data_IF_001573994829
#
_entry.id   IF_001573994829
#
_cell.length_a   1.000
_cell.length_b   1.000
_cell.length_c   1.000
_cell.angle_alpha   90.00
_cell.angle_beta   90.00
_cell.angle_gamma   90.00
#
_symmetry.space_group_name_H-M   'P 1'
#
loop_
_entity.id
_entity.type
_entity.pdbx_description
1 polymer ?
#
# COMPACT_ATOMS: atom_id res chain seq x y z
N UNK A 1 -8.96 6.75 15.32
CA UNK A 1 -8.36 5.85 13.76
C UNK A 1 -9.01 6.12 12.67
N UNK A 2 -7.91 6.29 11.68
CA UNK A 2 -7.91 6.22 10.47
C UNK A 2 -8.80 5.49 9.84
N UNK A 3 -10.30 5.78 8.94
CA UNK A 3 -11.01 5.19 8.08
C UNK A 3 -10.96 5.51 6.87
N UNK A 4 -9.84 4.34 6.35
CA UNK A 4 -9.42 4.48 4.89
C UNK A 4 -10.96 3.83 3.55
N UNK A 5 -11.11 4.72 2.59
CA UNK A 5 -12.20 4.04 1.81
C UNK A 5 -11.64 3.59 0.64
N UNK A 6 -10.25 3.68 -0.10
CA UNK A 6 -9.59 3.27 -0.48
C UNK A 6 -8.19 2.65 -0.27
N UNK A 7 -8.46 1.01 -0.37
CA UNK A 7 -7.53 -0.02 0.25
C UNK A 7 -6.24 0.10 -0.33
N UNK A 8 -6.18 0.56 -1.51
CA UNK A 8 -4.97 0.68 -2.33
C UNK A 8 -3.88 2.33 -1.74
N UNK A 9 -5.09 3.56 -1.84
CA UNK A 9 -4.50 4.01 -0.71
C UNK A 9 -3.78 3.93 0.29
N UNK A 10 -4.46 3.63 1.18
CA UNK A 10 -4.11 2.56 2.77
C UNK A 10 -2.69 2.29 2.54
N UNK A 11 -2.34 1.39 1.57
CA UNK A 11 -1.09 0.52 1.15
C UNK A 11 0.00 1.32 1.00
N UNK A 12 -0.47 2.57 0.50
CA UNK A 12 0.81 3.43 -0.14
C UNK A 12 1.11 3.95 1.40
N UNK A 13 0.19 4.23 2.09
CA UNK A 13 0.59 5.04 3.39
C UNK A 13 1.36 4.10 4.19
N UNK A 14 1.08 2.68 4.44
CA UNK A 14 1.85 1.83 4.87
C UNK A 14 3.04 1.46 4.46
N UNK A 15 3.47 1.72 3.11
CA UNK A 15 4.81 1.48 2.43
C UNK A 15 5.07 2.84 2.82
N UNK A 16 4.44 4.05 3.19
CA UNK A 16 6.06 5.18 3.94
C UNK A 16 5.75 4.48 5.48
N UNK A 17 5.13 4.22 6.22
CA UNK A 17 5.04 4.40 7.44
C UNK A 17 5.94 2.99 7.84
N UNK A 18 5.66 2.12 7.13
CA UNK A 18 6.55 0.43 7.79
C UNK A 18 7.39 0.71 6.97
N UNK A 19 7.47 0.55 5.84
CA UNK A 19 9.05 0.05 4.53
C UNK A 19 10.09 1.01 4.47
N UNK A 20 9.38 2.56 4.58
CA UNK A 20 10.61 3.50 4.24
C UNK A 20 11.06 4.07 5.50
N UNK A 21 9.61 4.67 6.21
CA UNK A 21 9.98 5.24 7.31
C UNK A 21 10.02 3.82 9.10
N UNK A 22 9.70 3.45 9.00
CA UNK A 22 9.93 2.53 10.11
C UNK A 22 9.04 2.68 10.98
N UNK A 23 8.47 3.26 11.19
CA UNK A 23 7.08 4.19 12.28
C UNK A 23 5.92 3.31 12.58
N UNK A 24 5.56 2.55 11.40
CA UNK A 24 4.44 1.74 11.97
C UNK A 24 5.45 0.58 12.13
N UNK A 25 5.15 -0.38 12.95
CA UNK A 25 5.31 -1.38 13.17
C UNK A 25 4.78 -2.25 14.26
N UNK A 26 5.04 -3.93 14.42
CA UNK A 26 5.88 -4.19 14.05
C UNK A 26 5.82 -4.36 12.36
N UNK A 27 7.28 -4.49 11.47
CA UNK A 27 7.01 -4.83 9.95
C UNK A 27 6.12 -5.86 9.84
N UNK A 28 5.27 -5.94 8.77
CA UNK A 28 4.69 -7.56 8.21
C UNK A 28 5.74 -7.59 7.20
N UNK A 29 5.85 -9.33 7.10
CA UNK A 29 6.65 -10.22 6.64
C UNK A 29 4.99 -11.17 5.85
N UNK A 30 5.18 -11.75 5.19
CA UNK A 30 4.28 -12.46 4.42
C UNK A 30 4.70 -13.87 4.87
N UNK A 31 6.20 -13.81 4.27
CA UNK A 31 7.00 -15.18 5.23
C UNK A 31 6.64 -15.68 6.21
N UNK A 32 6.74 -14.87 6.95
CA UNK A 32 7.08 -15.17 8.70
C UNK A 32 5.33 -15.28 8.78
N UNK A 33 4.22 -14.82 8.25
CA UNK A 33 2.98 -15.16 8.21
C UNK A 33 2.97 -16.41 7.81
N UNK A 34 2.80 -16.71 6.69
CA UNK A 34 2.94 -18.26 6.78
C UNK A 34 3.69 -19.63 6.98
N UNK A 35 4.99 -19.27 7.25
CA UNK A 35 5.30 -20.01 8.45
C UNK A 35 4.58 -20.28 9.78
N UNK A 36 4.62 -19.37 10.19
CA UNK A 36 3.27 -19.36 11.50
C UNK A 36 2.29 -19.93 11.01
N UNK A 37 1.46 -20.22 9.93
CA UNK A 37 0.07 -20.72 9.81
C UNK A 37 0.89 -22.38 9.21
N UNK A 38 1.78 -22.65 8.83
CA UNK A 38 2.09 -23.89 8.29
C UNK A 38 2.18 -24.06 6.56
N UNK A 39 2.13 -23.14 6.33
CA UNK A 39 1.84 -23.09 4.47
C UNK A 39 2.69 -23.09 4.05
N UNK A 40 4.41 -22.84 4.62
CA UNK A 40 5.72 -22.87 3.74
C UNK A 40 6.09 -21.70 4.08
N UNK A 41 6.98 -21.27 4.18
CA UNK A 41 8.28 -19.98 3.71
C UNK A 41 8.57 -19.31 3.25
N UNK A 42 8.37 -19.73 1.16
CA UNK A 42 8.53 -18.92 0.14
C UNK A 42 7.14 -18.18 -0.79
N UNK A 43 6.92 -17.17 -0.32
CA UNK A 43 5.66 -16.61 -0.13
C UNK A 43 5.81 -16.78 -2.16
N UNK A 44 6.50 -16.46 -2.85
CA UNK A 44 6.31 -16.39 -4.33
C UNK A 44 5.95 -17.96 -4.98
N UNK A 45 6.94 -19.23 -4.00
CA UNK A 45 5.95 -20.62 -4.64
C UNK A 45 4.46 -20.85 -4.22
N UNK A 46 4.39 -19.78 -3.19
CA UNK A 46 2.61 -20.06 -2.51
C UNK A 46 2.02 -19.36 -3.38
N UNK A 47 1.95 -18.40 -3.30
CA UNK A 47 1.05 -17.42 -4.51
C UNK A 47 1.13 -18.16 -5.92
N UNK A 48 2.15 -18.90 -6.44
CA UNK A 48 2.21 -18.84 -7.27
C UNK A 48 1.10 -20.69 -7.64
N UNK A 49 1.85 -21.56 -6.81
CA UNK A 49 1.02 -22.80 -6.80
C UNK A 49 -0.48 -22.60 -6.38
N UNK A 50 -0.84 -21.31 -5.90
CA UNK A 50 -2.60 -20.97 -5.24
C UNK A 50 -2.85 -20.37 -6.65
N UNK A 51 -2.06 -19.64 -7.70
CA UNK A 51 -2.65 -19.50 -8.91
C UNK A 51 -3.14 -17.71 -8.63
N UNK A 52 -1.96 -17.37 -7.71
CA UNK A 52 -2.40 -15.67 -7.12
C UNK A 52 -1.74 -14.88 -7.91
N UNK A 53 -1.37 -15.12 -9.48
CA UNK A 53 -0.62 -14.00 -10.40
C UNK A 53 -0.96 -13.13 -10.39
N UNK A 54 -2.84 -12.58 -10.36
CA UNK A 54 -3.00 -11.04 -10.52
C UNK A 54 -3.98 -10.78 -9.00
N UNK A 55 -3.71 -11.36 -8.33
CA UNK A 55 -5.02 -11.34 -7.00
C UNK A 55 -2.89 -11.17 -5.79
N UNK A 56 -4.05 -10.65 -4.65
CA UNK A 56 -3.14 -10.60 -3.43
C UNK A 56 -3.74 -11.69 -2.76
N UNK A 57 -2.76 -12.46 -1.64
CA UNK A 57 -2.67 -13.54 -1.37
C UNK A 57 -3.43 -13.26 0.14
N UNK A 58 -4.62 -13.77 0.21
CA UNK A 58 -5.82 -13.73 0.86
C UNK A 58 -5.31 -13.08 2.40
N UNK A 59 -4.49 -14.00 3.01
CA UNK A 59 -3.54 -13.43 4.66
C UNK A 59 -3.06 -11.68 4.71
N UNK A 60 -2.20 -11.74 3.41
CA UNK A 60 -1.71 -10.45 3.67
C UNK A 60 -2.99 -9.04 3.11
N UNK A 61 -4.21 -9.78 2.88
CA UNK A 61 -5.25 -8.39 2.30
C UNK A 61 -5.27 -8.76 4.03
N UNK A 62 -5.85 -9.65 4.32
CA UNK A 62 -6.94 -9.49 5.75
C UNK A 62 -5.93 -8.57 6.61
N UNK A 63 -4.34 -8.96 7.09
CA UNK A 63 -3.84 -8.75 7.89
C UNK A 63 -3.74 -6.53 7.05
N UNK A 64 -3.84 -6.46 6.26
CA UNK A 64 -3.66 -5.04 5.92
C UNK A 64 -4.74 -4.19 6.21
N UNK A 65 -5.70 -4.91 5.32
CA UNK A 65 -7.03 -4.55 5.98
C UNK A 65 -7.54 -3.95 7.61
N UNK A 66 -7.20 -5.14 8.26
CA UNK A 66 -7.81 -5.07 9.66
C UNK A 66 -6.38 -4.22 10.44
N UNK A 67 -5.20 -3.80 9.89
CA UNK A 67 -4.05 -2.83 10.48
C UNK A 67 -4.72 -1.40 10.75
N UNK A 68 -5.06 -1.11 12.14
CA UNK A 68 -5.06 -0.13 12.22
C UNK A 68 -4.28 1.17 12.25
N UNK A 69 -3.91 2.19 12.17
CA UNK A 69 -3.43 3.56 11.71
C UNK A 69 -3.70 4.43 13.03
N UNK A 70 -3.15 4.82 13.68
CA UNK A 70 -3.08 6.00 14.38
C UNK A 70 -2.88 7.63 13.66
N UNK A 71 -3.43 8.47 13.84
CA UNK A 71 -3.63 9.35 13.24
C UNK A 71 -2.25 10.44 13.26
N UNK A 72 -1.96 10.32 14.72
CA UNK A 72 -0.09 10.12 15.06
C UNK A 72 0.69 10.08 14.21
N UNK A 73 0.42 8.77 13.23
CA UNK A 73 0.97 8.22 12.34
C UNK A 73 1.17 9.13 11.31
N UNK A 74 0.04 9.44 10.56
CA UNK A 74 -0.39 9.96 9.56
C UNK A 74 -0.08 11.63 9.46
N UNK A 75 -0.30 12.18 10.62
CA UNK A 75 -0.19 13.38 11.00
C UNK A 75 1.47 14.15 9.83
N UNK A 76 2.31 13.16 10.50
CA UNK A 76 4.03 13.74 9.78
C UNK A 76 3.97 13.58 8.26
N UNK A 77 3.51 12.77 7.29
CA UNK A 77 3.48 12.15 6.27
C UNK A 77 3.09 13.08 5.59
N UNK A 78 4.31 13.81 4.30
CA UNK A 78 4.41 14.79 3.61
C UNK A 78 4.54 14.39 2.19
N UNK A 79 4.97 12.86 1.93
CA UNK A 79 5.24 12.67 0.87
C UNK A 79 4.86 10.88 0.79
N UNK A 80 3.97 11.09 -0.26
CA UNK A 80 3.71 9.22 -0.75
C UNK A 80 4.70 9.35 -2.36
N UNK A 81 4.59 7.57 -2.28
CA UNK A 81 5.49 6.99 -3.39
C UNK A 81 4.60 6.04 -4.28
N UNK A 82 4.04 6.43 -5.42
CA UNK A 82 3.25 5.55 -6.38
C UNK A 82 3.70 4.81 -6.88
N UNK A 83 4.33 3.76 -6.97
CA UNK A 83 5.48 2.72 -7.76
C UNK A 83 5.13 1.51 -8.00
N UNK A 84 4.80 0.69 -8.84
CA UNK A 84 4.70 -0.55 -8.70
C UNK A 84 5.86 -1.64 -8.37
N UNK A 85 7.19 -0.95 -7.89
CA UNK A 85 8.05 -1.60 -6.92
C UNK A 85 7.65 -1.61 -5.80
N UNK A 86 6.67 -1.12 -4.89
CA UNK A 86 6.59 -1.02 -3.50
C UNK A 86 6.77 -2.13 -2.83
N UNK A 87 7.19 -2.26 -1.52
CA UNK A 87 7.80 -3.51 -0.93
C UNK A 87 6.13 -3.81 -0.05
N UNK A 88 5.46 -2.79 0.10
CA UNK A 88 3.70 -3.65 0.51
C UNK A 88 3.16 -4.48 -0.90
N UNK A 89 3.61 -3.92 -2.05
CA UNK A 89 3.00 -4.93 -2.96
C UNK A 89 3.23 -6.08 -3.37
N UNK A 90 4.68 -6.20 -3.00
CA UNK A 90 5.18 -7.54 -3.01
C UNK A 90 5.08 -8.40 -1.71
N UNK A 91 4.89 -7.78 -0.81
CA UNK A 91 4.17 -8.30 0.68
C UNK A 91 2.51 -8.82 0.17
N UNK A 92 2.07 -8.04 -0.44
CA UNK A 92 0.49 -8.58 -0.89
C UNK A 92 0.13 -9.84 -1.63
N UNK A 93 1.00 -9.21 -3.17
CA UNK A 93 1.14 -9.90 -4.27
C UNK A 93 2.09 -10.43 -5.08
N UNK A 94 3.00 -11.73 -4.28
CA UNK A 94 5.10 -11.84 -4.41
C UNK A 94 4.63 -12.11 -6.07
N UNK A 95 4.09 -12.80 -6.90
CA UNK A 95 4.15 -12.90 -8.24
C UNK A 95 3.86 -11.84 -9.64
N UNK A 96 3.10 -10.66 -8.86
CA UNK A 96 2.75 -9.52 -9.50
C UNK A 96 4.14 -8.96 -10.02
N UNK A 97 3.76 -8.28 -11.31
CA UNK A 97 4.56 -8.07 -11.89
C UNK A 97 4.66 -6.44 -12.63
N UNK A 98 3.67 -5.97 -11.99
CA UNK A 98 3.65 -4.49 -12.31
C UNK A 98 2.44 -3.82 -12.84
N UNK A 99 2.06 -5.03 -14.11
CA UNK A 99 1.71 -4.61 -15.36
C UNK A 99 -0.39 -4.26 -15.37
N UNK A 100 -1.03 -4.52 -14.14
CA UNK A 100 -2.33 -4.95 -14.30
C UNK A 100 -2.49 -3.59 -13.27
N UNK A 101 -4.05 -3.50 -12.91
CA UNK A 101 -4.17 -2.09 -12.27
C UNK A 101 -5.06 -2.58 -10.68
N UNK A 102 -4.39 -3.94 -10.25
CA UNK A 102 -4.69 -4.64 -9.10
C UNK A 102 -4.13 -3.61 -7.76
N UNK A 103 -3.38 -2.33 -7.70
CA UNK A 103 -2.97 -1.60 -6.88
C UNK A 103 -3.26 -0.32 -7.21
N UNK A 104 -4.11 -0.40 -8.47
CA UNK A 104 -4.36 1.57 -8.70
C UNK A 104 -5.24 1.92 -7.59
N UNK A 105 -4.92 3.03 -7.48
CA UNK A 105 -5.76 4.32 -6.48
C UNK A 105 -6.55 5.03 -6.82
N UNK A 106 -7.97 4.90 -7.20
CA UNK A 106 -9.32 5.36 -7.64
C UNK A 106 -10.06 6.72 -6.98
N UNK A 107 -9.64 6.97 -5.56
CA UNK A 107 -10.30 7.12 -4.90
C UNK A 107 -9.32 8.55 -4.54
N UNK A 108 -9.99 9.82 -3.99
CA UNK A 108 -9.25 11.13 -4.15
C UNK A 108 -9.47 10.45 -1.98
N UNK A 109 -10.10 10.23 -1.56
CA UNK A 109 -11.21 10.40 -0.10
C UNK A 109 -10.61 10.82 0.57
N UNK A 110 -9.28 9.63 0.97
CA UNK A 110 -8.46 9.17 2.28
C UNK A 110 -7.48 10.72 1.80
N UNK A 111 -7.22 11.52 1.10
CA UNK A 111 -5.94 12.69 0.75
C UNK A 111 -6.46 13.59 2.80
N UNK A 112 -7.94 13.49 3.02
CA UNK A 112 -7.97 14.27 4.33
C UNK A 112 -7.44 13.87 5.58
N UNK A 113 -6.63 12.40 5.16
CA UNK A 113 -6.10 11.76 6.47
C UNK A 113 -4.80 11.85 6.78
N UNK A 114 -4.06 12.83 5.37
CA UNK A 114 -2.64 13.90 5.43
C UNK A 114 -2.52 14.29 5.23
N UNK A 115 -2.97 15.34 6.16
CA UNK A 115 -2.86 16.90 6.74
C UNK A 115 -1.17 17.44 6.19
N UNK A 116 -0.58 16.90 6.02
CA UNK A 116 0.42 17.68 5.77
C UNK A 116 1.59 17.23 4.10
N UNK A 117 0.47 16.20 3.43
CA UNK A 117 0.55 16.00 2.38
C UNK A 117 1.15 17.02 1.65
N UNK A 118 2.41 17.04 1.00
CA UNK A 118 3.28 18.38 -0.02
C UNK A 118 3.44 17.75 -1.34
N UNK A 119 3.84 16.32 -1.59
CA UNK A 119 4.25 15.58 -2.62
C UNK A 119 3.81 14.31 -2.89
N UNK A 120 3.52 13.73 -4.33
CA UNK A 120 3.55 13.06 -4.88
C UNK A 120 4.38 12.54 -5.73
N UNK A 121 5.36 11.13 -5.49
CA UNK A 121 6.17 11.08 -6.32
C UNK A 121 5.50 9.30 -7.10
N UNK A 122 5.33 9.86 -8.72
CA UNK A 122 4.96 8.57 -9.07
C UNK A 122 5.35 8.04 -10.66
N UNK A 123 5.68 7.10 -10.65
CA UNK A 123 6.76 6.55 -11.91
C UNK A 123 5.32 6.06 -13.08
N UNK A 124 4.15 5.66 -12.06
CA UNK A 124 2.99 5.63 -13.16
C UNK A 124 1.93 6.61 -13.52
N UNK A 125 0.71 6.21 -14.49
CA UNK A 125 -0.41 7.67 -14.48
C UNK A 125 -1.15 7.14 -13.24
N UNK A 126 -1.48 8.05 -12.66
CA UNK A 126 -2.63 8.40 -11.66
C UNK A 126 -3.61 8.76 -12.40
N UNK A 127 -4.70 8.15 -11.55
CA UNK A 127 -6.50 8.49 -11.75
C UNK A 127 -6.78 10.12 -12.20
N UNK A 128 -7.40 10.23 -13.04
CA UNK A 128 -7.26 11.42 -13.21
C UNK A 128 -8.38 12.70 -11.73
N UNK A 129 -9.31 11.49 -11.52
CA UNK A 129 -9.93 12.69 -10.20
C UNK A 129 -8.83 12.80 -9.22
N UNK A 130 -8.11 11.66 -8.69
CA UNK A 130 -6.59 11.76 -8.39
C UNK A 130 -5.76 12.78 -8.01
N UNK A 131 -5.35 12.88 -9.54
CA UNK A 131 -4.50 13.91 -9.93
C UNK A 131 -5.17 15.78 -9.77
N UNK A 132 -6.60 15.81 -10.00
CA UNK A 132 -7.36 17.10 -10.41
C UNK A 132 -7.49 16.99 -7.85
N UNK A 133 -7.66 16.02 -7.31
CA UNK A 133 -7.23 16.96 -6.14
C UNK A 133 -6.26 16.59 -5.40
N UNK A 134 -5.48 16.10 -5.89
CA UNK A 134 -3.85 16.57 -5.37
C UNK A 134 -3.73 17.78 -5.79
N UNK A 135 -3.51 18.14 -7.12
CA UNK A 135 -3.80 19.59 -7.61
C UNK A 135 -4.31 20.58 -6.62
N UNK A 136 -5.71 20.62 -6.39
CA UNK A 136 -6.28 21.27 -5.73
C UNK A 136 -6.10 21.76 -4.14
N UNK A 137 -5.05 20.52 -3.70
CA UNK A 137 -4.72 20.72 -2.54
C UNK A 137 -3.43 21.43 -2.47
N UNK A 138 -2.66 21.56 -3.80
CA UNK A 138 -1.65 22.28 -3.74
C UNK A 138 -0.38 21.03 -3.89
N UNK A 139 -0.74 19.85 -3.68
CA UNK A 139 0.03 18.75 -3.78
C UNK A 139 0.86 18.90 -4.95
N UNK A 140 2.72 18.81 -4.76
CA UNK A 140 3.20 18.49 -6.44
C UNK A 140 3.30 17.49 -7.03
N UNK A 141 2.73 16.84 -7.48
CA UNK A 141 3.24 15.45 -8.34
C UNK A 141 4.54 15.87 -9.47
N UNK A 142 5.44 14.40 -9.10
CA UNK A 142 6.49 14.49 -9.66
C UNK A 142 7.07 12.98 -9.96
#
# INVERSE_FOLDING_TARGET
MADFQDFNFKLLVIEKLMYTDGTLTPRFRLADLLRARGLGDDPWTYAYEQGLSHQMVPEARVHFESLEIGDELLAPVDELVVDGGLRVYQECAPVWDGEDDLFDVVSPADLDLLPRLARVVSTVALAEELRDALAGRGVVIA
#
